data_IF_627707289506
#
_entry.id   IF_627707289506
#
_cell.length_a   1.000
_cell.length_b   1.000
_cell.length_c   1.000
_cell.angle_alpha   90.00
_cell.angle_beta   90.00
_cell.angle_gamma   90.00
#
_symmetry.space_group_name_H-M   'P 1'
#
loop_
_entity.id
_entity.type
_entity.pdbx_description
1 polymer ?
#
# COMPACT_ATOMS: atom_id res chain seq x y z
N UNK A 1 -21.21 -48.30 -29.99
CA UNK A 1 -22.27 -47.31 -29.58
C UNK A 1 -21.06 -46.40 -29.05
N UNK A 2 -20.09 -45.84 -29.16
CA UNK A 2 -19.51 -45.19 -28.66
C UNK A 2 -19.20 -43.53 -29.64
N UNK A 3 -18.97 -44.02 -30.95
CA UNK A 3 -18.92 -42.94 -32.01
C UNK A 3 -20.34 -42.16 -32.28
N UNK A 4 -21.48 -42.67 -31.55
CA UNK A 4 -22.55 -41.86 -31.52
C UNK A 4 -22.54 -40.43 -30.50
N UNK A 5 -21.90 -41.44 -29.01
CA UNK A 5 -21.71 -40.35 -28.53
C UNK A 5 -20.66 -39.13 -28.49
N UNK A 6 -19.73 -39.59 -29.32
CA UNK A 6 -18.41 -38.52 -30.12
C UNK A 6 -19.32 -37.32 -30.60
N UNK A 7 -20.23 -37.87 -31.90
CA UNK A 7 -21.18 -37.08 -32.28
C UNK A 7 -21.59 -36.21 -32.36
N UNK A 8 -22.79 -36.26 -30.92
CA UNK A 8 -23.17 -35.21 -30.67
C UNK A 8 -23.28 -34.70 -29.41
N UNK A 9 -21.29 -34.94 -28.78
CA UNK A 9 -20.39 -33.78 -28.24
C UNK A 9 -20.04 -33.14 -28.84
N UNK A 10 -20.07 -33.53 -30.18
CA UNK A 10 -18.71 -32.77 -31.33
C UNK A 10 -20.21 -31.70 -32.02
N UNK A 11 -21.00 -31.72 -31.94
CA UNK A 11 -21.96 -30.81 -32.66
C UNK A 11 -21.65 -29.11 -31.90
N UNK A 12 -21.61 -28.37 -33.27
CA UNK A 12 -21.37 -27.21 -32.88
C UNK A 12 -22.39 -26.52 -32.10
N UNK A 13 -22.05 -26.15 -30.93
CA UNK A 13 -23.03 -25.45 -29.51
C UNK A 13 -22.79 -23.94 -30.32
N UNK A 14 -23.79 -23.46 -29.95
CA UNK A 14 -23.84 -21.78 -30.32
C UNK A 14 -23.07 -20.79 -29.47
N UNK A 15 -22.69 -19.87 -29.76
CA UNK A 15 -21.71 -19.12 -29.19
C UNK A 15 -21.96 -19.12 -27.83
N UNK A 16 -20.66 -19.37 -27.01
CA UNK A 16 -21.09 -19.54 -25.60
C UNK A 16 -21.11 -18.22 -25.30
N UNK A 17 -22.69 -17.87 -24.63
CA UNK A 17 -22.65 -16.42 -24.04
C UNK A 17 -21.09 -15.35 -23.22
N UNK A 18 -20.79 -14.85 -23.64
CA UNK A 18 -19.59 -14.39 -23.22
C UNK A 18 -20.40 -13.38 -21.49
N UNK A 19 -19.23 -15.03 -20.20
CA UNK A 19 -19.87 -14.77 -19.28
C UNK A 19 -19.50 -13.40 -18.97
N UNK A 20 -20.94 -12.66 -18.22
CA UNK A 20 -20.72 -11.07 -17.90
C UNK A 20 -20.05 -10.95 -16.34
N UNK A 21 -19.02 -10.64 -16.55
CA UNK A 21 -18.23 -10.90 -15.36
C UNK A 21 -18.81 -10.03 -14.17
N UNK A 22 -19.08 -11.18 -12.53
CA UNK A 22 -19.43 -10.57 -12.34
C UNK A 22 -19.32 -10.34 -10.86
N UNK A 23 -17.71 -10.33 -10.75
CA UNK A 23 -16.69 -9.19 -10.12
C UNK A 23 -16.08 -8.21 -10.53
N UNK A 24 -15.71 -7.01 -9.81
CA UNK A 24 -15.33 -5.79 -10.38
C UNK A 24 -13.82 -6.10 -11.11
N UNK A 25 -12.96 -7.23 -10.31
CA UNK A 25 -11.50 -7.31 -10.90
C UNK A 25 -11.86 -7.83 -12.36
N UNK A 26 -12.98 -8.69 -12.70
CA UNK A 26 -13.32 -9.43 -13.68
C UNK A 26 -13.65 -8.56 -15.08
N UNK A 27 -14.17 -7.33 -14.40
CA UNK A 27 -14.54 -6.24 -15.32
C UNK A 27 -14.04 -5.98 -15.50
N UNK A 28 -12.54 -4.83 -14.96
CA UNK A 28 -11.24 -4.39 -15.38
C UNK A 28 -10.60 -5.00 -15.88
N UNK A 29 -10.79 -6.94 -15.54
CA UNK A 29 -9.75 -7.98 -16.91
C UNK A 29 -10.73 -7.42 -17.92
N UNK A 30 -11.61 -7.41 -18.24
CA UNK A 30 -12.55 -7.71 -19.51
C UNK A 30 -12.07 -6.49 -19.98
N UNK A 31 -12.18 -5.20 -19.60
CA UNK A 31 -12.37 -3.78 -20.33
C UNK A 31 -11.09 -3.59 -20.84
N UNK A 32 -9.71 -3.59 -20.16
CA UNK A 32 -8.26 -3.73 -20.59
C UNK A 32 -7.61 -4.78 -20.71
N UNK A 33 -7.45 -6.02 -20.38
CA UNK A 33 -6.83 -7.10 -21.07
C UNK A 33 -7.30 -8.27 -21.68
N UNK A 34 -8.58 -7.98 -21.80
CA UNK A 34 -9.48 -8.69 -23.10
C UNK A 34 -8.84 -8.44 -24.37
N UNK A 35 -8.85 -9.17 -25.42
CA UNK A 35 -8.65 -8.79 -26.81
C UNK A 35 -7.35 -8.46 -27.10
N UNK A 36 -6.72 -7.25 -27.94
CA UNK A 36 -5.73 -6.96 -28.02
C UNK A 36 -4.79 -6.18 -27.43
N UNK A 37 -4.93 -6.18 -26.17
CA UNK A 37 -4.64 -5.79 -25.33
C UNK A 37 -4.55 -4.35 -24.64
N UNK A 38 -4.53 -3.38 -23.47
CA UNK A 38 -4.94 -2.11 -23.69
C UNK A 38 -3.54 -1.66 -22.91
N UNK A 39 -2.49 -0.28 -23.52
CA UNK A 39 -1.81 0.05 -22.86
C UNK A 39 -2.30 0.46 -21.52
N UNK A 40 -3.32 1.05 -21.50
CA UNK A 40 -4.13 2.16 -20.20
C UNK A 40 -3.74 1.51 -18.76
N UNK A 41 -3.36 0.30 -18.54
CA UNK A 41 -3.33 -0.37 -17.09
C UNK A 41 -1.85 -0.13 -16.94
N UNK A 42 -0.98 -0.10 -17.90
CA UNK A 42 0.37 0.65 -17.50
C UNK A 42 0.13 1.77 -16.84
N UNK A 43 -0.77 2.80 -17.13
CA UNK A 43 -0.67 4.06 -17.05
C UNK A 43 -1.07 4.35 -15.66
N UNK A 44 -2.68 3.90 -15.64
CA UNK A 44 -2.95 3.11 -14.29
C UNK A 44 -2.13 2.99 -12.92
N UNK A 45 -0.81 2.17 -13.54
CA UNK A 45 -0.16 1.85 -12.37
C UNK A 45 0.97 2.42 -12.36
N UNK A 46 1.44 3.44 -13.02
CA UNK A 46 2.27 4.44 -12.81
C UNK A 46 1.86 5.51 -12.18
N UNK A 47 0.44 5.80 -12.68
CA UNK A 47 -0.52 7.01 -11.74
C UNK A 47 -0.45 6.50 -10.67
N UNK A 48 -1.00 5.48 -10.16
CA UNK A 48 -0.59 4.88 -8.77
C UNK A 48 0.55 4.86 -7.62
N UNK A 49 1.59 4.77 -8.43
CA UNK A 49 2.98 4.66 -7.48
C UNK A 49 3.45 6.43 -7.36
N UNK A 50 3.15 7.26 -8.28
CA UNK A 50 3.22 8.56 -8.31
C UNK A 50 2.25 9.23 -7.15
N UNK A 51 1.26 8.77 -7.26
CA UNK A 51 0.37 9.44 -6.07
C UNK A 51 0.84 8.35 -4.48
N UNK A 52 1.49 7.67 -4.69
CA UNK A 52 1.46 6.57 -3.71
C UNK A 52 2.78 7.47 -2.61
N UNK A 53 3.92 7.61 -3.64
CA UNK A 53 4.87 8.07 -3.49
C UNK A 53 4.48 9.37 -2.54
N UNK A 54 3.69 10.39 -3.82
CA UNK A 54 3.84 11.83 -2.79
C UNK A 54 2.80 11.48 -1.79
N UNK A 55 1.83 10.58 -1.51
CA UNK A 55 1.24 10.56 -0.17
C UNK A 55 2.58 9.49 0.98
N UNK A 56 3.54 9.06 0.19
CA UNK A 56 4.56 8.74 1.44
C UNK A 56 5.03 9.68 2.20
N UNK A 57 5.86 10.09 1.19
CA UNK A 57 6.63 11.58 1.11
C UNK A 57 5.92 12.72 2.20
N UNK A 58 4.57 13.07 1.87
CA UNK A 58 4.04 13.44 2.52
C UNK A 58 3.53 13.03 4.31
N UNK A 59 3.80 12.06 4.20
CA UNK A 59 2.94 11.19 5.51
C UNK A 59 4.42 11.16 6.64
N UNK A 60 5.16 10.74 5.83
CA UNK A 60 6.68 10.63 6.59
C UNK A 60 7.43 11.86 6.51
N UNK A 61 6.90 13.03 6.00
CA UNK A 61 7.63 14.30 6.56
C UNK A 61 7.22 14.51 7.44
N UNK A 62 5.60 14.67 7.65
CA UNK A 62 4.47 15.13 8.99
C UNK A 62 5.41 14.35 10.24
N UNK A 63 5.50 12.67 10.15
CA UNK A 63 5.67 11.96 11.21
C UNK A 63 7.41 12.40 11.88
N UNK A 64 8.03 12.45 10.94
CA UNK A 64 9.71 13.07 10.94
C UNK A 64 9.52 14.46 12.03
N UNK A 65 9.27 15.29 11.19
CA UNK A 65 8.95 16.63 12.41
C UNK A 65 8.48 16.48 13.21
N UNK A 66 7.41 16.02 13.84
CA UNK A 66 6.95 15.17 15.18
C UNK A 66 7.45 14.31 16.10
N UNK A 67 8.29 13.48 15.32
CA UNK A 67 9.19 12.36 16.24
C UNK A 67 10.44 13.28 16.66
N UNK A 68 11.09 13.88 15.51
CA UNK A 68 12.14 14.71 16.13
C UNK A 68 12.04 15.64 17.13
N UNK A 69 10.68 16.41 17.02
CA UNK A 69 10.87 17.10 18.52
C UNK A 69 10.27 16.64 19.47
N UNK A 70 9.88 15.36 19.59
CA UNK A 70 9.50 14.45 20.81
C UNK A 70 11.24 13.75 21.55
N UNK A 71 11.16 13.17 20.51
CA UNK A 71 12.98 13.37 21.08
C UNK A 71 13.51 14.16 21.48
N UNK A 72 13.93 15.26 20.91
CA UNK A 72 15.09 16.40 21.66
C UNK A 72 13.78 16.80 22.49
N UNK A 73 12.87 17.05 23.04
CA UNK A 73 12.72 17.11 24.19
C UNK A 73 12.64 16.42 25.31
N UNK A 74 12.71 15.07 24.99
CA UNK A 74 12.79 14.00 26.01
C UNK A 74 14.34 14.25 26.28
N UNK A 75 15.29 14.14 25.11
CA UNK A 75 16.76 14.05 25.81
C UNK A 75 16.69 15.40 26.39
N UNK A 76 16.22 16.75 26.16
CA UNK A 76 17.01 17.91 27.19
C UNK A 76 15.71 18.02 28.65
N UNK A 77 14.83 17.75 28.64
CA UNK A 77 14.40 17.25 29.67
C UNK A 77 15.17 16.18 30.65
N UNK A 78 15.76 15.10 30.08
CA UNK A 78 16.60 13.89 30.56
C UNK A 78 18.10 14.82 31.01
N UNK A 79 18.57 15.31 30.21
CA UNK A 79 19.72 16.12 30.47
C UNK A 79 19.63 17.46 31.84
N UNK A 80 18.77 17.86 31.83
CA UNK A 80 18.14 18.84 32.68
C UNK A 80 17.82 18.18 34.15
N UNK A 81 17.16 17.39 34.12
CA UNK A 81 17.47 16.69 35.29
C UNK A 81 18.08 15.66 36.32
N UNK A 82 18.92 15.05 35.12
CA UNK A 82 20.95 15.02 35.67
C UNK A 82 21.23 15.93 36.16
N UNK A 83 21.61 16.86 35.64
CA UNK A 83 21.96 18.11 35.83
C UNK A 83 21.55 18.84 37.64
N UNK A 84 20.36 18.87 37.62
CA UNK A 84 19.60 19.27 38.50
C UNK A 84 20.23 17.97 39.87
N UNK A 85 19.93 16.75 39.63
CA UNK A 85 20.37 15.66 40.64
C UNK A 85 22.28 15.80 41.12
N UNK A 86 22.76 16.14 39.69
CA UNK A 86 24.20 16.27 40.30
C UNK A 86 24.76 17.78 40.98
N UNK A 87 24.03 18.62 41.15
CA UNK A 87 23.92 19.75 41.61
C UNK A 87 23.57 19.78 42.90
N UNK A 88 22.21 19.13 42.90
CA UNK A 88 22.24 19.15 44.51
C UNK A 88 22.89 18.00 45.43
N UNK A 89 23.38 16.82 44.99
CA UNK A 89 24.18 15.91 45.46
C UNK A 89 25.54 16.43 45.52
N UNK A 90 25.96 17.41 44.96
CA UNK A 90 27.38 18.26 45.37
C UNK A 90 27.15 19.29 46.26
N UNK A 91 25.75 20.00 46.15
CA UNK A 91 26.15 21.40 47.27
C UNK A 91 25.36 20.43 48.56
N UNK A 92 24.77 18.99 48.52
CA UNK A 92 24.32 18.70 49.77
C UNK A 92 25.18 18.14 50.66
N UNK A 93 26.48 17.57 50.00
CA UNK A 93 27.81 17.35 50.29
C UNK A 93 28.73 18.10 51.48
N UNK A 94 28.34 19.71 51.14
CA UNK A 94 29.27 20.75 51.31
C UNK A 94 27.68 21.42 52.86
N UNK A 95 26.51 20.70 52.91
CA UNK A 95 26.12 21.18 54.29
C UNK A 95 26.19 20.11 55.54
#
# INVERSE_FOLDING_TARGET
MHRLIEFYARLPRGPRVAESPSHWLLRYKAKYFDGRGSGKPLLHYAGIMLLFGYLMSYYFHLLYMHSIYNIRMAYAVYTYSASYMYTHDIYGLYA
#
